data_IF_486304507317
#
_entry.id   IF_486304507317
#
_cell.length_a   1.000
_cell.length_b   1.000
_cell.length_c   1.000
_cell.angle_alpha   90.00
_cell.angle_beta   90.00
_cell.angle_gamma   90.00
#
_symmetry.space_group_name_H-M   'P 1'
#
loop_
_entity.id
_entity.type
_entity.pdbx_description
1 polymer ?
#
# COMPACT_ATOMS: atom_id res chain seq x y z
N UNK A 1 -11.52 9.68 11.85
CA UNK A 1 -10.59 10.50 10.90
C UNK A 1 -10.63 9.11 9.75
N UNK A 2 -11.31 10.24 8.66
CA UNK A 2 -11.28 9.52 7.09
C UNK A 2 -9.54 9.78 6.64
N UNK A 3 -9.05 8.33 6.25
CA UNK A 3 -7.88 8.57 5.34
C UNK A 3 -8.06 8.02 3.80
N UNK A 4 -6.91 8.62 2.91
CA UNK A 4 -6.99 8.35 1.59
C UNK A 4 -6.08 7.28 1.28
N UNK A 5 -6.30 6.12 1.11
CA UNK A 5 -5.04 4.89 0.58
C UNK A 5 -5.19 4.65 -0.70
N UNK A 6 -4.06 4.57 -1.13
CA UNK A 6 -3.76 3.68 -2.20
C UNK A 6 -3.27 2.38 -2.46
N UNK A 7 -4.30 1.20 -3.25
CA UNK A 7 -3.52 0.15 -2.99
C UNK A 7 -3.17 -0.55 -4.73
N UNK A 8 -2.02 -0.72 -4.65
CA UNK A 8 -1.49 -1.52 -5.46
C UNK A 8 -1.03 -3.11 -5.77
N UNK A 9 -1.91 -3.38 -6.75
CA UNK A 9 -1.83 -4.95 -7.14
C UNK A 9 -2.08 -5.03 -8.16
N UNK A 10 -1.56 -6.27 -9.12
CA UNK A 10 -1.63 -6.48 -10.50
C UNK A 10 -2.89 -7.57 -10.69
N UNK A 11 -3.36 -8.51 -9.14
CA UNK A 11 -4.19 -9.29 -9.39
C UNK A 11 -5.34 -8.42 -8.65
N UNK A 12 -6.18 -8.32 -9.78
CA UNK A 12 -7.50 -7.39 -9.27
C UNK A 12 -8.45 -8.06 -8.14
N UNK A 13 -8.77 -9.42 -8.18
CA UNK A 13 -9.18 -10.30 -6.87
C UNK A 13 -8.66 -9.26 -5.78
N UNK A 14 -7.31 -9.47 -5.54
CA UNK A 14 -6.61 -8.84 -3.97
C UNK A 14 -7.13 -7.38 -4.34
N UNK A 15 -7.05 -6.21 -5.14
CA UNK A 15 -7.51 -5.22 -4.57
C UNK A 15 -8.55 -5.07 -4.56
N UNK A 16 -9.85 -5.83 -4.88
CA UNK A 16 -11.12 -6.34 -4.13
C UNK A 16 -11.39 -6.33 -2.48
N UNK A 17 -10.31 -7.55 -2.26
CA UNK A 17 -10.37 -7.71 -0.98
C UNK A 17 -9.88 -6.58 -0.10
N UNK A 18 -8.71 -5.79 -0.71
CA UNK A 18 -8.38 -4.75 0.01
C UNK A 18 -9.46 -3.96 -0.56
N UNK A 19 -10.49 -3.16 -0.94
CA UNK A 19 -11.28 -2.09 -0.85
C UNK A 19 -12.37 -2.75 0.06
N UNK A 20 -12.76 -3.55 -0.04
CA UNK A 20 -13.65 -4.44 1.07
C UNK A 20 -13.03 -4.19 3.02
N UNK A 21 -12.33 -4.41 3.19
CA UNK A 21 -11.19 -4.73 4.49
C UNK A 21 -10.94 -3.75 4.62
N UNK A 22 -10.52 -2.62 3.81
CA UNK A 22 -10.17 -0.80 4.29
C UNK A 22 -11.09 -0.22 4.15
N UNK A 23 -12.84 -0.68 3.53
CA UNK A 23 -13.45 0.07 3.48
C UNK A 23 -14.58 0.19 4.90
N UNK A 24 -14.61 -1.25 5.38
CA UNK A 24 -14.81 -1.52 6.36
C UNK A 24 -13.98 -0.91 7.73
N UNK A 25 -13.01 -0.50 7.37
CA UNK A 25 -11.55 -0.26 8.39
C UNK A 25 -12.12 1.51 8.43
N UNK A 26 -12.89 1.74 7.82
CA UNK A 26 -13.42 3.50 7.29
C UNK A 26 -12.37 4.24 6.65
N UNK A 27 -11.64 3.55 5.29
CA UNK A 27 -10.57 4.42 4.57
C UNK A 27 -11.27 4.64 3.17
N UNK A 28 -11.10 5.92 2.74
CA UNK A 28 -11.43 5.43 1.44
C UNK A 28 -10.60 5.41 0.24
N UNK A 29 -10.98 3.90 -0.43
CA UNK A 29 -9.56 3.32 -1.19
C UNK A 29 -10.29 3.42 -2.33
N UNK A 30 -8.28 3.73 -3.22
CA UNK A 30 -8.58 4.08 -4.80
C UNK A 30 -7.35 2.70 -4.57
N UNK A 31 -7.79 1.63 -5.93
CA UNK A 31 -6.95 0.53 -6.45
C UNK A 31 -6.54 1.08 -7.57
N UNK A 32 -5.42 0.74 -8.12
CA UNK A 32 -5.02 0.25 -9.73
C UNK A 32 -3.94 -0.74 -9.41
N UNK A 33 -3.63 -1.31 -11.17
CA UNK A 33 -3.05 -2.87 -10.93
C UNK A 33 -1.83 -2.46 -11.44
N UNK A 34 -1.12 -1.12 -11.79
CA UNK A 34 0.52 -1.18 -12.09
C UNK A 34 1.29 0.12 -11.13
N UNK A 35 2.09 0.14 -11.04
CA UNK A 35 3.08 1.36 -10.36
C UNK A 35 3.12 2.19 -11.48
N UNK A 36 2.58 2.12 -12.74
CA UNK A 36 2.53 3.43 -13.50
C UNK A 36 1.20 3.95 -13.35
N UNK A 37 0.35 3.44 -13.51
CA UNK A 37 -1.31 3.79 -12.92
C UNK A 37 -1.48 4.04 -11.83
N UNK A 38 -0.49 3.83 -10.41
CA UNK A 38 -0.10 4.65 -9.64
C UNK A 38 0.03 5.66 -9.53
N UNK A 39 1.30 6.15 -10.26
CA UNK A 39 2.34 7.03 -10.17
C UNK A 39 1.36 8.25 -10.65
N UNK A 40 0.57 7.82 -11.98
CA UNK A 40 -0.68 8.41 -12.41
C UNK A 40 -1.53 9.41 -11.29
N UNK A 41 -2.01 7.81 -10.68
CA UNK A 41 -3.53 8.57 -9.70
C UNK A 41 -3.09 9.33 -8.46
N UNK A 42 -1.39 9.12 -8.44
CA UNK A 42 -1.07 9.71 -7.02
C UNK A 42 -1.29 11.83 -7.36
N UNK A 43 -0.83 11.77 -8.44
CA UNK A 43 -0.97 13.11 -8.66
C UNK A 43 -2.46 13.98 -8.15
N UNK A 44 -3.43 12.81 -8.54
CA UNK A 44 -4.64 13.42 -8.35
C UNK A 44 -5.21 14.05 -7.32
N UNK A 45 -6.03 14.99 -6.41
CA UNK A 45 -6.58 15.93 -5.25
C UNK A 45 -7.09 14.76 -5.05
N UNK A 46 -7.58 14.54 -3.88
CA UNK A 46 -6.51 14.98 -2.53
C UNK A 46 -5.83 13.70 -2.44
N UNK A 47 -4.58 14.26 -1.85
CA UNK A 47 -3.39 13.87 -1.35
C UNK A 47 -3.65 12.43 -0.90
N UNK A 48 -3.18 11.27 -0.72
CA UNK A 48 -2.69 10.09 -0.44
C UNK A 48 -2.43 9.88 1.03
N UNK A 49 -2.64 9.49 2.33
CA UNK A 49 -2.62 9.32 3.19
C UNK A 49 -1.54 7.88 3.43
N UNK A 50 -2.17 7.18 2.74
CA UNK A 50 -1.23 5.27 2.53
C UNK A 50 -0.93 4.88 1.57
N UNK A 51 -0.32 4.34 1.07
CA UNK A 51 0.22 3.64 0.06
C UNK A 51 -0.08 2.29 0.41
N UNK A 52 -0.49 0.69 -0.03
CA UNK A 52 -0.32 -0.44 0.27
C UNK A 52 -0.14 -1.07 -0.95
N UNK A 53 1.33 -2.04 -1.37
CA UNK A 53 1.73 -2.39 -2.61
C UNK A 53 2.24 -3.33 -2.61
N UNK A 54 1.94 -4.42 -3.68
CA UNK A 54 2.60 -5.71 -3.63
C UNK A 54 4.16 -5.30 -4.02
N UNK A 55 4.74 -6.31 -3.91
CA UNK A 55 6.19 -6.37 -3.80
C UNK A 55 6.54 -6.82 -5.74
N UNK A 56 5.80 -7.85 -6.03
CA UNK A 56 6.37 -8.32 -7.33
C UNK A 56 5.17 -8.25 -8.50
N UNK A 57 5.58 -7.28 -8.97
CA UNK A 57 4.39 -6.64 -9.79
C UNK A 57 4.73 -6.42 -11.20
N UNK A 58 4.50 -6.52 -12.23
CA UNK A 58 4.46 -6.38 -13.72
C UNK A 58 4.98 -5.12 -13.81
N UNK A 59 6.17 -4.95 -14.20
CA UNK A 59 7.08 -3.72 -14.82
C UNK A 59 7.55 -3.05 -13.88
N UNK A 60 7.35 -2.50 -12.59
CA UNK A 60 7.78 -2.19 -11.09
C UNK A 60 7.64 -2.89 -10.10
N UNK A 61 8.46 -2.70 -9.29
CA UNK A 61 8.71 -3.24 -8.30
C UNK A 61 8.21 -1.98 -7.22
N UNK A 62 7.03 -3.03 -6.05
CA UNK A 62 6.93 -2.10 -5.12
C UNK A 62 7.81 -0.83 -4.12
N UNK A 63 8.76 -1.96 -3.86
CA UNK A 63 9.73 -1.13 -3.20
C UNK A 63 10.54 0.44 -4.27
N UNK A 64 10.49 -0.09 -5.49
CA UNK A 64 10.63 1.23 -6.01
C UNK A 64 9.53 1.96 -6.46
N UNK A 65 8.51 1.54 -6.63
CA UNK A 65 6.91 2.66 -6.48
C UNK A 65 7.22 3.18 -4.96
N UNK A 66 7.14 3.04 -3.93
CA UNK A 66 7.43 3.15 -2.85
C UNK A 66 8.36 4.44 -2.55
N UNK A 67 9.95 4.19 -3.19
CA UNK A 67 11.07 5.51 -3.72
C UNK A 67 10.27 6.63 -4.21
N UNK A 68 9.81 6.17 -5.04
CA UNK A 68 9.39 7.37 -6.03
C UNK A 68 8.31 8.47 -5.69
N UNK A 69 7.22 7.30 -4.93
CA UNK A 69 5.90 8.04 -4.02
C UNK A 69 6.85 8.93 -2.70
N UNK A 70 7.29 8.33 -2.09
CA UNK A 70 8.03 8.95 -0.90
C UNK A 70 9.04 10.35 -1.76
N UNK A 71 9.48 10.10 -2.75
CA UNK A 71 10.05 11.50 -3.05
C UNK A 71 9.63 12.49 -3.85
N UNK A 72 8.17 12.40 -3.95
CA UNK A 72 6.88 13.06 -4.14
C UNK A 72 6.60 13.75 -2.91
N UNK A 73 6.01 13.11 -2.00
CA UNK A 73 5.73 13.16 -0.99
C UNK A 73 6.04 12.26 0.63
N UNK A 74 6.92 13.30 1.29
CA UNK A 74 8.02 12.68 2.23
C UNK A 74 6.83 11.90 3.50
N UNK A 75 5.85 12.54 3.92
CA UNK A 75 4.77 12.26 4.66
C UNK A 75 4.11 11.02 4.22
N UNK A 76 3.84 10.38 2.99
CA UNK A 76 3.60 9.34 2.73
C UNK A 76 3.64 8.04 3.82
N UNK A 77 2.43 7.50 3.97
CA UNK A 77 2.30 6.38 4.91
C UNK A 77 3.03 5.09 3.63
N UNK A 78 3.68 4.07 3.82
CA UNK A 78 4.01 2.91 2.95
C UNK A 78 3.64 1.20 3.29
N UNK A 79 3.08 0.27 3.18
CA UNK A 79 2.84 -1.14 3.81
C UNK A 79 3.19 -1.28 2.50
N UNK A 80 4.45 -2.13 2.39
CA UNK A 80 4.95 -3.66 1.54
C UNK A 80 3.99 -4.60 1.58
N UNK A 81 3.65 -5.27 1.03
CA UNK A 81 3.21 -6.39 0.99
C UNK A 81 3.99 -7.57 0.40
N UNK A 82 4.38 -8.36 0.69
CA UNK A 82 5.40 -9.36 -0.15
C UNK A 82 5.40 -10.80 0.64
N UNK A 83 5.92 -11.68 -0.43
CA UNK A 83 5.89 -12.84 -0.54
C UNK A 83 7.30 -13.69 0.55
N UNK A 84 6.86 -14.58 1.68
CA UNK A 84 8.29 -15.01 2.14
C UNK A 84 9.38 -15.43 1.46
N UNK A 85 9.08 -15.67 -0.09
CA UNK A 85 10.82 -15.89 -0.15
C UNK A 85 11.61 -15.03 -1.33
N UNK A 86 11.10 -13.61 -0.49
CA UNK A 86 11.25 -12.69 -1.50
C UNK A 86 13.04 -11.36 -1.03
N UNK A 87 13.79 -11.70 -1.27
CA UNK A 87 15.31 -11.33 -1.05
C UNK A 87 15.01 -9.71 -0.45
N UNK A 88 14.41 -9.02 -1.10
CA UNK A 88 13.90 -7.68 -0.86
C UNK A 88 13.28 -7.47 0.09
N UNK A 89 13.01 -8.07 0.85
CA UNK A 89 11.88 -7.57 2.29
C UNK A 89 13.28 -6.73 3.48
N UNK A 90 14.51 -7.05 3.70
CA UNK A 90 15.38 -6.45 4.16
C UNK A 90 15.69 -4.87 3.60
N UNK A 91 15.65 -4.58 2.40
CA UNK A 91 16.22 -2.95 1.87
C UNK A 91 14.88 -2.21 1.52
N UNK A 92 13.40 -2.98 2.00
CA UNK A 92 12.24 -2.04 1.65
C UNK A 92 12.35 -0.54 2.60
N UNK A 93 12.32 0.59 1.81
CA UNK A 93 12.06 1.54 2.58
C UNK A 93 10.64 2.23 3.19
N UNK A 94 9.71 0.50 3.54
CA UNK A 94 7.96 0.62 3.02
C UNK A 94 8.18 0.97 5.26
N UNK A 95 7.38 1.68 5.74
CA UNK A 95 6.91 1.85 6.82
C UNK A 95 6.28 1.26 7.65
N UNK A 96 5.95 -0.14 7.17
CA UNK A 96 5.63 -1.43 7.53
C UNK A 96 5.72 -2.57 6.49
N UNK A 97 5.50 -3.98 6.55
CA UNK A 97 5.69 -5.13 5.50
C UNK A 97 4.63 -6.06 6.07
N UNK A 98 4.27 -6.15 5.11
CA UNK A 98 2.82 -7.57 5.77
C UNK A 98 3.22 -8.97 4.36
N UNK A 99 3.26 -10.15 5.31
CA UNK A 99 3.70 -11.17 4.98
C UNK A 99 2.20 -11.82 4.04
N UNK A 100 2.71 -12.33 2.44
CA UNK A 100 1.48 -12.81 1.76
C UNK A 100 1.07 -14.64 2.45
N UNK A 101 0.28 -15.07 3.03
CA UNK A 101 -1.12 -14.38 2.89
C UNK A 101 -1.36 -13.76 4.16
N UNK A 102 -1.98 -12.49 3.43
CA UNK A 102 -2.43 -11.14 4.11
C UNK A 102 -3.54 -11.50 5.39
N UNK A 103 -3.02 -11.44 6.56
CA UNK A 103 -3.28 -11.82 8.00
C UNK A 103 -4.16 -10.15 8.28
N UNK A 104 -5.17 -10.03 8.30
CA UNK A 104 -6.37 -8.97 8.45
C UNK A 104 -6.38 -8.65 9.60
N UNK A 105 -5.83 -9.46 11.00
CA UNK A 105 -5.46 -8.76 12.56
C UNK A 105 -4.35 -8.00 12.50
N UNK A 106 -2.94 -8.08 11.70
CA UNK A 106 -1.93 -7.47 11.42
C UNK A 106 -1.85 -6.60 10.19
N UNK A 107 -2.93 -6.10 9.62
CA UNK A 107 -2.82 -5.09 8.78
C UNK A 107 -3.64 -4.33 9.75
N UNK A 108 -4.71 -4.58 10.32
CA UNK A 108 -5.29 -3.40 11.39
C UNK A 108 -4.35 -2.95 12.48
N UNK A 109 -3.72 -3.65 12.55
CA UNK A 109 -2.34 -3.47 13.77
C UNK A 109 -1.52 -2.40 13.54
N UNK A 110 -1.14 -2.46 12.02
CA UNK A 110 -0.09 -1.85 11.06
C UNK A 110 -1.09 -0.48 10.92
N UNK A 111 -2.20 -0.67 10.76
CA UNK A 111 -2.98 0.48 10.41
C UNK A 111 -2.73 1.49 11.69
N UNK A 112 -3.50 0.64 12.69
CA UNK A 112 -3.77 1.71 13.89
C UNK A 112 -2.46 2.30 14.28
N UNK A 113 -1.40 1.94 13.86
CA UNK A 113 0.16 2.37 14.03
C UNK A 113 0.13 3.63 13.33
N UNK A 114 0.12 3.48 12.20
CA UNK A 114 0.85 4.32 11.08
C UNK A 114 -0.20 5.57 11.18
N UNK A 115 -1.73 5.59 10.88
CA UNK A 115 -2.77 6.35 11.18
C UNK A 115 -2.61 6.73 12.26
N UNK A 116 -2.52 6.19 13.56
CA UNK A 116 -2.51 7.07 15.16
C UNK A 116 -3.92 6.72 15.51
N UNK A 117 -4.29 5.92 15.43
CA UNK A 117 -5.75 5.69 16.02
C UNK A 117 -5.38 4.36 17.50
N UNK A 118 -4.52 4.93 18.29
CA UNK A 118 -4.38 4.26 19.79
C UNK A 118 -4.71 5.65 20.72
#
# INVERSE_FOLDING_TARGET
>A
MSGRVLVVDDEELLTLFYEEILGDYGLSVVCCHSGFEALELFNEPPPFDLLITDQSMLGMEGTELIERLKGVQPSLKTVLCSGLSEPYRLDAKADAILDKPLDIEALYRVLDRLLGRV
#
